data_IF_663051122843
#
_entry.id   IF_663051122843
#
_cell.length_a   1.000
_cell.length_b   1.000
_cell.length_c   1.000
_cell.angle_alpha   90.00
_cell.angle_beta   90.00
_cell.angle_gamma   90.00
#
_symmetry.space_group_name_H-M   'P 1'
#
loop_
_entity.id
_entity.type
_entity.pdbx_description
1 polymer ?
#
# COMPACT_ATOMS: atom_id res chain seq x y z
N UNK A 1 0.34 4.52 -1.73
CA UNK A 1 1.51 4.11 -1.99
C UNK A 1 2.45 5.33 -2.05
N UNK A 2 2.53 6.29 -2.45
CA UNK A 2 3.68 7.30 -2.96
C UNK A 2 4.55 7.46 -1.53
N UNK A 3 3.53 7.38 -0.58
CA UNK A 3 4.19 7.74 1.13
C UNK A 3 5.28 6.35 1.37
N UNK A 4 4.46 5.36 0.86
CA UNK A 4 5.28 4.11 1.27
C UNK A 4 6.73 3.87 0.97
N UNK A 5 6.76 4.06 -0.49
CA UNK A 5 7.54 3.95 -1.42
C UNK A 5 8.72 5.25 -1.02
N UNK A 6 8.15 6.83 -0.79
CA UNK A 6 9.15 7.26 -0.26
C UNK A 6 9.89 6.77 1.06
N UNK A 7 9.28 6.73 2.47
CA UNK A 7 9.45 5.65 3.32
C UNK A 7 10.77 4.62 3.05
N UNK A 8 10.24 3.46 2.63
CA UNK A 8 11.37 2.83 2.20
C UNK A 8 12.19 2.79 1.43
N UNK A 9 12.18 4.27 0.66
CA UNK A 9 13.45 4.86 -0.13
C UNK A 9 14.28 5.40 0.54
N UNK A 10 13.88 5.78 1.68
CA UNK A 10 14.33 6.53 2.82
C UNK A 10 15.37 5.77 3.54
N UNK A 11 15.47 4.09 3.61
CA UNK A 11 16.16 3.43 3.99
C UNK A 11 17.15 2.87 2.77
N UNK A 12 16.43 2.90 1.59
CA UNK A 12 17.51 2.29 0.77
C UNK A 12 16.74 2.37 -0.89
N UNK A 13 17.78 3.20 -2.04
CA UNK A 13 17.13 3.54 -3.10
C UNK A 13 16.60 2.12 -3.76
N UNK A 14 17.03 1.24 -3.69
CA UNK A 14 16.95 -0.20 -4.35
C UNK A 14 15.61 -0.80 -3.85
N UNK A 15 15.70 -0.97 -2.63
CA UNK A 15 13.92 -1.28 -1.96
C UNK A 15 13.05 -0.75 -2.72
N UNK A 16 12.88 0.82 -2.93
CA UNK A 16 12.20 1.88 -3.42
C UNK A 16 11.91 0.96 -5.25
N UNK A 17 12.74 0.83 -5.25
CA UNK A 17 12.79 0.88 -6.91
C UNK A 17 12.11 -1.04 -6.86
N UNK A 18 12.59 -1.69 -5.96
CA UNK A 18 11.69 -3.55 -6.06
C UNK A 18 10.49 -2.74 -5.88
N UNK A 19 10.08 -2.20 -4.47
CA UNK A 19 8.26 -1.98 -4.40
C UNK A 19 7.85 -1.22 -5.67
N UNK A 20 8.04 -0.53 -6.12
CA UNK A 20 7.75 0.36 -7.04
C UNK A 20 7.58 -0.51 -8.21
N UNK A 21 8.50 -1.61 -8.70
CA UNK A 21 7.63 -2.64 -9.60
C UNK A 21 6.95 -4.00 -9.16
N UNK A 22 7.09 -4.35 -8.26
CA UNK A 22 6.49 -5.16 -7.41
C UNK A 22 4.65 -4.75 -7.36
N UNK A 23 4.67 -3.62 -6.93
CA UNK A 23 3.66 -2.59 -6.44
C UNK A 23 2.80 -2.15 -7.41
N UNK A 24 3.28 -2.25 -8.45
CA UNK A 24 2.69 -1.53 -10.01
C UNK A 24 1.18 -1.89 -10.41
N UNK A 25 0.28 -1.11 -10.87
CA UNK A 25 -0.80 -1.39 -11.47
C UNK A 25 -2.06 -1.55 -10.29
N UNK A 26 -2.39 -2.41 -9.93
CA UNK A 26 -3.99 -2.57 -8.88
C UNK A 26 -3.59 -2.90 -7.94
N UNK A 27 -2.06 -2.72 -7.38
CA UNK A 27 -2.01 -2.64 -5.91
C UNK A 27 -1.40 -1.33 -5.53
N UNK A 28 -0.66 -0.22 -6.12
CA UNK A 28 -0.97 0.85 -5.92
C UNK A 28 -2.34 1.98 -5.79
N UNK A 29 -3.03 0.94 -6.87
CA UNK A 29 -4.61 1.71 -6.47
C UNK A 29 -5.09 1.36 -5.67
N UNK A 30 -5.21 0.21 -5.17
CA UNK A 30 -6.04 -0.69 -4.44
C UNK A 30 -5.32 0.04 -2.60
N UNK A 31 -3.98 0.43 -2.55
CA UNK A 31 -3.77 0.71 -1.76
C UNK A 31 -3.69 2.75 -1.52
N UNK A 32 -4.11 3.20 -2.71
CA UNK A 32 -4.07 4.52 -2.83
C UNK A 32 -5.12 5.25 -2.06
N UNK A 33 -6.80 4.00 -2.79
CA UNK A 33 -7.71 3.30 -2.54
C UNK A 33 -7.98 4.20 -0.92
N UNK A 34 -7.21 2.88 -0.49
CA UNK A 34 -7.50 2.43 1.07
C UNK A 34 -7.14 3.72 1.82
N UNK A 35 -6.29 4.59 1.81
CA UNK A 35 -5.57 5.51 2.27
C UNK A 35 -6.50 6.53 2.11
N UNK A 36 -7.35 6.97 0.86
CA UNK A 36 -8.02 8.00 0.74
C UNK A 36 -9.76 7.59 1.43
N UNK A 37 -9.99 6.67 1.39
CA UNK A 37 -11.22 5.48 1.97
C UNK A 37 -10.48 6.11 3.92
N UNK A 38 -9.71 5.53 4.46
CA UNK A 38 -9.20 6.14 5.42
C UNK A 38 -8.92 7.61 6.10
N UNK A 39 -8.66 8.29 5.42
CA UNK A 39 -9.02 10.12 5.27
C UNK A 39 -10.39 10.43 5.21
N UNK A 40 -11.39 10.08 4.15
CA UNK A 40 -12.62 10.10 4.43
C UNK A 40 -13.61 9.85 5.71
N UNK A 41 -13.35 8.94 6.32
CA UNK A 41 -13.83 7.98 7.66
C UNK A 41 -13.13 9.14 8.53
N UNK A 42 -11.87 9.45 8.52
CA UNK A 42 -11.64 10.55 10.24
C UNK A 42 -11.90 11.69 10.19
N UNK A 43 -12.63 11.81 8.40
CA UNK A 43 -13.42 13.51 8.36
C UNK A 43 -14.75 13.35 8.57
N UNK A 44 -15.04 12.07 9.03
CA UNK A 44 -16.67 11.67 8.93
C UNK A 44 -17.51 11.53 7.89
N UNK A 45 -16.79 11.33 6.89
CA UNK A 45 -17.69 11.64 5.89
C UNK A 45 -17.82 9.25 5.44
N UNK A 46 -19.30 9.73 4.89
CA UNK A 46 -19.49 7.96 3.94
C UNK A 46 -18.63 7.16 2.66
N UNK A 47 -18.15 6.45 3.18
CA UNK A 47 -17.05 6.17 2.00
C UNK A 47 -18.05 5.13 1.01
N UNK A 48 -19.05 4.42 1.09
CA UNK A 48 -19.93 3.67 0.56
C UNK A 48 -19.17 2.10 -0.60
N UNK A 49 -18.16 2.26 0.94
CA UNK A 49 -17.56 0.77 0.65
C UNK A 49 -18.25 -0.51 0.81
N UNK A 50 -18.24 -1.51 0.09
CA UNK A 50 -18.64 -2.81 0.45
C UNK A 50 -17.51 -3.67 0.96
N UNK A 51 -18.68 -4.56 2.20
CA UNK A 51 -17.40 -5.50 2.76
C UNK A 51 -16.03 -6.36 1.79
N UNK A 52 -16.56 -6.20 0.70
CA UNK A 52 -15.67 -7.60 -0.34
C UNK A 52 -14.62 -6.57 -0.60
N UNK A 53 -15.31 -5.73 -1.12
CA UNK A 53 -13.82 -4.03 -1.30
C UNK A 53 -13.20 -3.92 -0.45
N UNK A 54 -13.11 -3.77 0.38
CA UNK A 54 -12.50 -3.39 1.87
C UNK A 54 -11.92 -4.91 2.34
N UNK A 55 -11.93 -6.00 1.93
CA UNK A 55 -11.09 -7.16 1.61
C UNK A 55 -10.17 -7.35 0.65
N UNK A 56 -10.91 -6.99 -0.15
CA UNK A 56 -9.15 -7.01 -1.47
C UNK A 56 -9.09 -6.04 -1.06
N UNK A 57 -8.47 -4.62 -0.65
CA UNK A 57 -7.90 -3.73 0.05
C UNK A 57 -6.62 -4.08 1.27
N UNK A 58 -7.77 -5.36 1.85
CA UNK A 58 -6.79 -5.68 3.13
C UNK A 58 -5.71 -6.75 2.58
N UNK A 59 -6.40 -7.65 1.63
CA UNK A 59 -5.31 -8.33 0.99
C UNK A 59 -4.31 -7.70 0.01
N UNK A 60 -4.83 -6.78 -1.04
CA UNK A 60 -3.55 -6.36 -1.10
C UNK A 60 -2.23 -5.17 -0.34
N UNK A 61 -3.01 -4.80 0.88
CA UNK A 61 -1.65 -3.94 1.95
C UNK A 61 -0.86 -5.60 1.98
N UNK A 62 -1.60 -6.71 2.51
CA UNK A 62 -0.70 -7.75 2.96
C UNK A 62 0.36 -7.90 2.20
N UNK A 63 -0.08 -8.22 0.77
CA UNK A 63 1.04 -8.17 -0.05
C UNK A 63 1.84 -7.26 -0.08
N UNK A 64 1.55 -5.65 -0.13
CA UNK A 64 2.74 -4.69 -0.47
C UNK A 64 3.69 -5.42 0.93
N UNK A 65 3.09 -5.42 2.48
CA UNK A 65 4.03 -5.84 3.38
C UNK A 65 4.65 -6.79 3.33
N UNK A 66 4.45 -7.71 2.46
CA UNK A 66 5.34 -9.39 1.93
C UNK A 66 6.37 -8.52 1.73
N UNK A 67 6.09 -8.03 0.32
CA UNK A 67 7.28 -7.35 -0.47
C UNK A 67 8.15 -6.34 0.27
N UNK A 68 7.81 -5.57 1.05
CA UNK A 68 8.82 -4.83 1.82
C UNK A 68 9.65 -5.85 3.29
N UNK A 69 9.21 -7.06 3.52
CA UNK A 69 9.93 -7.68 4.45
C UNK A 69 10.59 -8.73 4.00
N UNK A 70 10.43 -8.88 2.83
CA UNK A 70 11.80 -9.93 1.66
C UNK A 70 12.88 -8.93 1.25
N UNK A 71 13.07 -7.32 1.66
CA UNK A 71 13.80 -6.32 1.68
C UNK A 71 14.87 -6.36 2.87
N UNK A 72 13.99 -6.93 3.81
CA UNK A 72 14.32 -6.77 5.27
C UNK A 72 15.07 -8.13 5.43
N UNK A 73 14.57 -9.26 5.40
CA UNK A 73 15.28 -10.46 4.99
C UNK A 73 16.72 -11.24 4.54
N UNK A 74 16.74 -10.09 3.72
CA UNK A 74 17.68 -10.40 2.45
C UNK A 74 19.28 -9.45 2.61
N UNK A 75 19.04 -8.85 4.14
CA UNK A 75 20.57 -8.10 4.67
C UNK A 75 21.35 -9.08 5.57
#
# INVERSE_FOLDING_TARGET
>A
MEAVIQLVGAFSQDWANNIKAETKDQLKDHIDSLVANRNQIAHGKDVGLSHVRLNEYYRSALKVIEVVEEQCATG
#
